data_IF_929234310441
#
_entry.id   IF_929234310441
#
_cell.length_a   1.000
_cell.length_b   1.000
_cell.length_c   1.000
_cell.angle_alpha   90.00
_cell.angle_beta   90.00
_cell.angle_gamma   90.00
#
_symmetry.space_group_name_H-M   'P 1'
#
loop_
_entity.id
_entity.type
_entity.pdbx_description
1 polymer ?
#
# COMPACT_ATOMS: atom_id res chain seq x y z
N UNK A 1 -2.75 -18.61 7.71
CA UNK A 1 -1.80 -17.35 8.17
C UNK A 1 -1.14 -17.92 7.30
N UNK A 2 -0.11 -17.25 5.84
CA UNK A 2 1.20 -17.03 5.60
C UNK A 2 2.67 -17.54 6.40
N UNK A 3 3.12 -18.62 6.46
CA UNK A 3 4.38 -19.08 7.15
C UNK A 3 5.49 -17.52 7.47
N UNK A 4 5.55 -16.81 6.48
CA UNK A 4 6.53 -15.48 6.44
C UNK A 4 5.78 -14.35 7.12
N UNK A 5 4.24 -14.58 7.13
CA UNK A 5 3.63 -13.32 7.94
C UNK A 5 3.69 -13.82 9.24
N UNK A 6 3.70 -15.01 9.55
CA UNK A 6 3.48 -15.19 11.41
C UNK A 6 4.45 -15.25 11.75
N UNK A 7 5.73 -15.91 10.92
CA UNK A 7 6.72 -15.32 11.58
C UNK A 7 7.39 -13.41 11.43
N UNK A 8 6.84 -12.35 10.74
CA UNK A 8 6.92 -11.57 11.15
C UNK A 8 6.55 -11.10 12.30
N UNK A 9 4.30 -11.16 12.53
CA UNK A 9 4.16 -11.32 13.70
C UNK A 9 4.81 -11.89 14.58
N UNK A 10 5.76 -12.96 14.84
CA UNK A 10 5.77 -13.35 15.93
C UNK A 10 7.30 -12.74 16.37
N UNK A 11 8.55 -12.24 15.33
CA UNK A 11 8.82 -11.17 15.50
C UNK A 11 9.07 -9.62 16.19
N UNK A 12 7.78 -9.09 15.74
CA UNK A 12 7.08 -7.73 16.39
C UNK A 12 6.68 -8.20 18.01
N UNK A 13 5.89 -9.18 18.19
CA UNK A 13 5.08 -9.17 19.47
C UNK A 13 6.62 -9.89 20.39
N UNK A 14 7.37 -10.64 19.99
CA UNK A 14 8.86 -10.72 21.14
C UNK A 14 9.39 -9.32 21.02
N UNK A 15 9.77 -8.63 20.34
CA UNK A 15 10.80 -7.60 20.24
C UNK A 15 9.78 -6.66 21.13
N UNK A 16 8.36 -6.33 21.53
CA UNK A 16 7.37 -5.48 22.32
C UNK A 16 7.57 -5.96 23.06
N UNK A 17 7.16 -7.63 23.49
CA UNK A 17 7.16 -7.88 25.05
C UNK A 17 9.16 -7.77 25.92
N UNK A 18 9.94 -7.60 24.73
CA UNK A 18 11.10 -7.32 25.84
C UNK A 18 10.97 -5.89 26.14
N UNK A 19 10.38 -5.29 25.80
CA UNK A 19 10.66 -3.62 25.88
C UNK A 19 9.91 -3.58 27.35
N UNK A 20 10.69 -2.50 28.52
CA UNK A 20 10.50 -3.06 29.62
C UNK A 20 9.45 -2.44 30.22
N UNK A 21 8.74 -1.74 29.21
CA UNK A 21 7.68 -0.61 29.45
C UNK A 21 6.01 -1.28 28.93
N UNK A 22 6.20 -2.65 28.33
CA UNK A 22 5.24 -3.63 28.07
C UNK A 22 4.83 -4.64 29.60
N UNK A 23 5.62 -4.87 30.48
CA UNK A 23 5.59 -5.76 31.23
C UNK A 23 4.40 -6.04 32.23
N UNK A 24 3.68 -5.15 32.76
CA UNK A 24 2.59 -4.84 32.76
C UNK A 24 1.31 -5.02 32.23
N UNK A 25 1.60 -5.49 30.97
CA UNK A 25 0.59 -5.79 29.77
C UNK A 25 0.75 -7.41 29.66
N UNK A 26 1.81 -7.88 30.12
CA UNK A 26 2.18 -9.37 29.61
C UNK A 26 1.53 -10.61 30.40
N UNK A 27 0.33 -10.15 30.73
CA UNK A 27 -0.55 -11.07 32.13
C UNK A 27 -2.09 -10.68 32.05
N UNK A 28 -2.77 -11.54 32.20
CA UNK A 28 -4.15 -10.99 31.90
C UNK A 28 -4.19 -10.14 33.05
N UNK A 29 -5.31 -9.04 33.65
CA UNK A 29 -5.91 -8.50 34.65
C UNK A 29 -6.28 -9.23 35.29
N UNK A 30 -6.04 -9.58 36.52
CA UNK A 30 -6.91 -10.72 37.73
C UNK A 30 -8.53 -10.21 37.42
N UNK A 31 -9.07 -11.50 37.82
CA UNK A 31 -10.31 -11.56 38.05
C UNK A 31 -10.88 -11.97 39.25
N UNK A 32 -12.17 -12.00 39.52
CA UNK A 32 -12.38 -11.88 41.40
C UNK A 32 -12.11 -10.83 42.01
N UNK A 33 -11.87 -12.03 43.32
CA UNK A 33 -11.47 -10.68 44.68
C UNK A 33 -9.99 -9.45 44.20
N UNK A 34 -9.23 -10.48 43.60
CA UNK A 34 -8.34 -9.12 43.15
C UNK A 34 -8.44 -8.37 41.73
N UNK A 35 -9.71 -8.30 41.05
CA UNK A 35 -9.95 -7.26 40.13
C UNK A 35 -10.14 -6.02 40.37
N UNK A 36 -9.25 -5.49 39.26
CA UNK A 36 -9.54 -3.68 40.06
C UNK A 36 -11.09 -3.37 39.86
N UNK A 37 -11.33 -2.38 40.51
CA UNK A 37 -12.92 -1.88 41.16
C UNK A 37 -13.18 -1.74 39.45
N UNK A 38 -14.55 -1.96 39.41
CA UNK A 38 -15.49 -1.66 38.85
C UNK A 38 -14.56 -2.23 36.73
N UNK A 39 -13.28 -2.52 37.01
CA UNK A 39 -12.84 -3.05 35.63
C UNK A 39 -13.98 -3.90 34.38
N UNK A 40 -14.31 -4.79 35.06
CA UNK A 40 -15.06 -5.75 33.86
C UNK A 40 -16.35 -5.09 33.75
N UNK A 41 -16.77 -4.06 34.30
CA UNK A 41 -17.82 -3.77 33.94
C UNK A 41 -17.84 -2.60 32.72
N UNK A 42 -16.27 -1.89 33.00
CA UNK A 42 -15.93 -0.79 32.10
C UNK A 42 -15.54 -1.13 31.14
N UNK A 43 -14.97 -2.20 31.21
CA UNK A 43 -14.00 -2.68 29.74
C UNK A 43 -14.31 -4.12 29.31
N UNK A 44 -15.06 -4.22 27.78
CA UNK A 44 -15.75 -5.31 27.30
C UNK A 44 -15.01 -6.32 26.88
N UNK A 45 -14.11 -5.82 26.35
CA UNK A 45 -13.02 -7.14 25.57
C UNK A 45 -12.00 -6.72 25.89
N UNK A 46 -11.34 -7.73 27.39
CA UNK A 46 -10.48 -7.58 28.50
C UNK A 46 -9.29 -8.52 27.40
N UNK A 47 -8.19 -7.89 27.01
CA UNK A 47 -6.81 -8.43 26.62
C UNK A 47 -5.63 -8.14 26.80
N UNK A 48 -4.56 -9.16 26.84
CA UNK A 48 -3.15 -9.04 27.13
C UNK A 48 -2.50 -9.00 26.12
N UNK A 49 -0.67 -9.13 26.27
CA UNK A 49 0.10 -9.49 25.24
C UNK A 49 0.53 -10.96 25.47
N UNK A 50 0.00 -11.51 26.61
CA UNK A 50 0.15 -12.83 26.74
C UNK A 50 -0.94 -13.86 25.83
N UNK A 51 -2.11 -13.31 26.05
CA UNK A 51 -3.33 -13.56 25.26
C UNK A 51 -2.84 -13.57 23.93
N UNK A 52 -2.59 -12.47 23.46
CA UNK A 52 -2.14 -12.58 22.10
C UNK A 52 -1.04 -13.34 21.56
N UNK A 53 -0.01 -13.41 22.29
CA UNK A 53 1.33 -14.49 22.36
C UNK A 53 0.03 -16.05 21.89
N UNK A 54 -0.45 -16.12 22.85
CA UNK A 54 -1.05 -17.77 23.04
C UNK A 54 -1.90 -17.38 21.40
N UNK A 55 -2.60 -16.56 21.31
CA UNK A 55 -3.42 -16.54 19.66
C UNK A 55 -2.84 -16.89 18.88
N UNK A 56 -1.30 -15.96 18.59
CA UNK A 56 -0.35 -15.64 17.83
C UNK A 56 0.01 -16.84 17.02
N UNK A 57 0.40 -18.12 18.39
CA UNK A 57 0.90 -20.01 18.60
C UNK A 57 -0.49 -20.48 17.88
N UNK A 58 -1.42 -20.24 18.08
CA UNK A 58 -2.73 -20.84 17.41
C UNK A 58 -2.77 -20.78 16.34
N UNK A 59 -2.51 -20.18 15.84
CA UNK A 59 -2.74 -19.60 14.00
C UNK A 59 -4.16 -18.81 14.40
N UNK A 60 -4.64 -18.03 14.97
CA UNK A 60 -5.89 -17.58 15.05
C UNK A 60 -5.87 -16.74 14.50
N UNK A 61 -5.12 -15.68 14.31
CA UNK A 61 -5.12 -14.49 13.42
C UNK A 61 -5.18 -14.74 11.41
N UNK A 62 -5.60 -14.22 10.78
CA UNK A 62 -5.88 -14.44 9.73
C UNK A 62 -4.91 -13.44 8.57
N UNK A 63 -5.08 -12.42 9.43
CA UNK A 63 -3.49 -11.73 8.71
C UNK A 63 -2.97 -10.17 9.91
N UNK A 64 -2.48 -9.33 9.62
CA UNK A 64 -2.11 -8.41 10.44
C UNK A 64 -2.69 -7.50 10.91
N UNK A 65 -4.00 -7.41 10.24
CA UNK A 65 -4.92 -6.04 11.10
C UNK A 65 -5.53 -6.42 11.75
N UNK A 66 -5.45 -8.36 12.50
CA UNK A 66 -6.20 -9.17 13.23
C UNK A 66 -5.55 -8.71 14.33
N UNK A 67 -3.57 -9.12 14.24
CA UNK A 67 -3.00 -8.92 15.48
C UNK A 67 -3.13 -7.98 15.88
N UNK A 68 -2.88 -6.42 14.97
CA UNK A 68 -2.36 -5.12 15.09
C UNK A 68 -3.57 -4.87 15.71
N UNK A 69 -5.08 -5.28 15.55
CA UNK A 69 -6.23 -4.65 16.56
C UNK A 69 -6.43 -5.14 17.68
N UNK A 70 -5.88 -5.86 17.96
CA UNK A 70 -5.91 -6.68 19.33
C UNK A 70 -4.66 -6.00 20.20
N UNK A 71 -3.49 -5.97 19.75
CA UNK A 71 -2.23 -4.94 20.16
C UNK A 71 -3.03 -3.92 20.63
N UNK A 72 -3.42 -2.92 19.34
CA UNK A 72 -4.08 -1.87 20.01
C UNK A 72 -4.75 -1.79 21.07
N UNK A 73 -5.56 -2.65 21.05
CA UNK A 73 -7.20 -2.94 22.04
C UNK A 73 -6.36 -2.78 23.50
N UNK A 74 -5.31 -3.33 23.71
CA UNK A 74 -4.49 -3.71 25.05
C UNK A 74 -4.21 -2.19 25.29
N UNK A 75 -4.01 -1.23 24.55
CA UNK A 75 -3.33 0.25 25.03
C UNK A 75 -4.59 1.13 25.20
N UNK A 76 -5.44 0.79 24.51
CA UNK A 76 -6.76 1.56 24.40
C UNK A 76 -7.49 1.20 25.64
N UNK A 77 -7.88 0.02 26.12
CA UNK A 77 -8.43 -0.91 27.72
C UNK A 77 -7.51 0.09 28.76
N UNK A 78 -6.10 -0.12 28.58
CA UNK A 78 -5.12 0.58 29.56
C UNK A 78 -5.67 2.15 29.41
N UNK A 79 -6.03 3.39 28.70
CA UNK A 79 -6.50 4.40 28.43
C UNK A 79 -7.97 4.39 28.95
N UNK A 80 -8.49 3.50 28.75
CA UNK A 80 -10.21 3.54 29.18
C UNK A 80 -10.22 3.58 30.83
N UNK A 81 -9.79 2.72 31.55
CA UNK A 81 -9.41 2.26 32.64
C UNK A 81 -8.78 3.25 33.70
N UNK A 82 -7.59 3.56 32.78
CA UNK A 82 -6.83 4.27 33.80
C UNK A 82 -6.68 6.13 33.61
N UNK A 83 -6.67 7.20 34.68
CA UNK A 83 -6.73 8.24 34.51
C UNK A 83 -5.22 8.91 33.18
N UNK A 84 -5.35 9.51 32.61
CA UNK A 84 -4.15 9.96 32.17
C UNK A 84 -3.50 11.07 33.52
N UNK A 85 -1.90 10.25 32.64
CA UNK A 85 -0.61 10.86 33.57
C UNK A 85 -0.45 9.84 34.96
N UNK A 86 -1.53 8.56 35.13
CA UNK A 86 -1.06 7.53 36.01
C UNK A 86 0.10 6.12 34.87
N UNK A 87 0.90 5.64 36.02
CA UNK A 87 2.24 4.75 35.57
C UNK A 87 1.94 4.13 34.51
N UNK A 88 0.25 3.16 34.64
CA UNK A 88 -0.23 2.00 33.49
C UNK A 88 -0.35 3.38 32.36
N UNK A 89 -1.27 4.48 32.41
CA UNK A 89 -1.56 5.19 30.95
C UNK A 89 -0.05 5.48 30.49
N UNK A 90 0.86 5.87 31.14
CA UNK A 90 2.24 6.57 30.50
C UNK A 90 2.41 4.92 30.25
N UNK A 91 2.69 3.79 30.52
CA UNK A 91 3.51 2.42 29.71
C UNK A 91 2.37 1.80 28.72
N UNK A 92 1.35 2.31 28.90
CA UNK A 92 0.36 2.21 27.26
C UNK A 92 0.77 3.04 26.43
N UNK A 93 0.86 4.38 26.20
CA UNK A 93 1.29 5.29 25.66
C UNK A 93 2.80 4.69 24.74
N UNK A 94 3.65 4.45 25.63
CA UNK A 94 4.88 4.21 25.15
C UNK A 94 4.83 2.81 25.13
N UNK A 95 4.21 1.85 24.98
CA UNK A 95 4.38 0.16 24.59
C UNK A 95 3.86 0.64 23.15
N UNK A 96 2.26 1.76 23.06
CA UNK A 96 2.21 1.90 21.74
C UNK A 96 3.01 2.29 20.70
N UNK A 97 3.72 3.48 21.28
CA UNK A 97 5.19 3.94 20.17
C UNK A 97 6.09 3.18 19.99
N UNK A 98 6.56 1.68 21.08
CA UNK A 98 7.23 0.85 20.76
C UNK A 98 6.58 -0.12 19.27
N UNK A 99 5.82 -0.14 19.51
CA UNK A 99 4.59 -1.11 18.51
C UNK A 99 4.94 -0.59 17.32
N UNK A 100 4.01 0.43 17.18
CA UNK A 100 4.25 1.65 16.15
C UNK A 100 5.56 1.72 15.32
N UNK A 101 6.74 1.79 16.41
CA UNK A 101 8.17 1.77 15.41
C UNK A 101 8.71 0.19 15.20
N UNK A 102 8.09 -0.50 15.76
CA UNK A 102 8.56 -1.87 15.45
C UNK A 102 7.16 -2.31 14.29
N UNK A 103 6.52 -2.21 13.92
CA UNK A 103 5.51 -1.88 12.56
C UNK A 103 5.90 -1.46 11.57
N UNK A 104 6.69 -0.40 12.08
CA UNK A 104 7.37 0.53 10.55
C UNK A 104 8.54 -0.32 10.29
N UNK A 105 9.14 -1.10 11.47
CA UNK A 105 10.61 -1.20 10.56
C UNK A 105 10.28 -2.92 10.40
N UNK A 106 9.31 -3.56 10.44
CA UNK A 106 9.36 -4.72 9.83
C UNK A 106 7.91 -4.22 8.43
N UNK A 107 7.55 -3.26 8.04
CA UNK A 107 6.71 -2.84 7.47
C UNK A 107 7.27 -3.03 6.04
N UNK A 108 7.97 -3.64 5.45
CA UNK A 108 8.14 -3.65 4.32
C UNK A 108 7.85 -4.78 3.27
N UNK A 109 6.72 -5.68 4.37
CA UNK A 109 6.23 -6.89 3.39
C UNK A 109 4.90 -6.63 3.19
N UNK A 110 4.01 -5.50 3.77
CA UNK A 110 2.46 -5.28 3.44
C UNK A 110 2.01 -3.86 2.42
N UNK A 111 1.87 -4.71 0.81
CA UNK A 111 2.02 -3.89 0.22
C UNK A 111 0.69 -2.68 0.38
N UNK A 112 0.02 -2.76 1.21
CA UNK A 112 -1.03 -1.22 1.29
C UNK A 112 -0.17 -0.69 2.14
N UNK A 113 0.65 -1.14 3.55
CA UNK A 113 1.53 0.01 4.25
C UNK A 113 2.56 0.46 3.00
N UNK A 114 3.40 -0.32 2.36
CA UNK A 114 4.23 -0.03 1.33
C UNK A 114 3.42 1.06 0.43
N UNK A 115 2.36 0.94 -0.11
CA UNK A 115 1.61 2.10 -0.80
C UNK A 115 1.66 3.40 0.50
N UNK A 116 1.12 3.22 1.16
CA UNK A 116 0.92 4.58 2.00
C UNK A 116 1.98 5.39 2.34
N UNK A 117 3.34 4.67 2.72
CA UNK A 117 4.49 5.02 3.20
C UNK A 117 5.36 5.83 2.07
N UNK A 118 5.01 4.80 0.72
CA UNK A 118 5.29 5.82 -0.57
C UNK A 118 4.39 6.39 -0.48
N UNK A 119 3.31 6.79 -0.11
CA UNK A 119 2.63 7.87 -0.44
C UNK A 119 2.72 9.24 0.19
N UNK A 120 3.35 8.92 1.74
CA UNK A 120 3.27 9.73 2.59
C UNK A 120 4.51 10.53 2.43
N UNK A 121 5.74 9.46 2.06
CA UNK A 121 7.14 10.32 1.41
C UNK A 121 7.11 11.20 0.43
N UNK A 122 5.89 10.64 -0.92
CA UNK A 122 5.95 11.56 -1.80
C UNK A 122 5.56 12.92 -1.74
N UNK A 123 4.01 12.97 -0.80
CA UNK A 123 3.78 13.99 -0.08
C UNK A 123 4.87 14.84 0.64
N UNK A 124 5.44 14.13 1.87
CA UNK A 124 6.72 15.14 2.42
C UNK A 124 7.66 16.20 1.17
N UNK A 125 8.22 14.79 0.45
CA UNK A 125 8.77 15.42 -0.28
C UNK A 125 8.51 16.55 -1.54
N UNK A 126 7.15 16.61 -2.21
CA UNK A 126 6.37 17.39 -2.43
C UNK A 126 6.27 18.81 -1.31
N UNK A 127 5.66 19.16 -0.77
CA UNK A 127 6.19 19.84 0.44
C UNK A 127 7.49 20.66 0.61
N UNK A 128 8.41 20.03 1.07
CA UNK A 128 9.89 20.44 1.06
C UNK A 128 10.14 21.10 -0.48
N UNK A 129 9.97 20.49 -1.74
CA UNK A 129 9.81 20.93 -2.95
C UNK A 129 9.58 22.16 -3.01
N UNK A 130 8.10 22.40 -2.67
CA UNK A 130 7.48 23.61 -2.98
C UNK A 130 7.79 24.78 -2.05
N UNK A 131 7.88 23.93 -0.84
CA UNK A 131 8.78 25.32 0.30
C UNK A 131 10.15 25.64 0.04
N UNK A 132 11.00 24.90 -0.96
CA UNK A 132 12.09 25.10 -1.15
C UNK A 132 13.09 26.63 -1.13
N UNK A 133 13.87 27.11 -1.10
CA UNK A 133 14.56 28.75 -1.14
C UNK A 133 14.86 28.82 -2.95
N UNK A 134 14.82 30.37 -3.39
CA UNK A 134 14.92 30.91 -4.59
C UNK A 134 16.04 30.19 -5.33
N UNK A 135 16.99 29.82 -4.41
CA UNK A 135 18.22 29.53 -5.20
C UNK A 135 18.16 27.95 -5.19
N UNK A 136 17.77 27.38 -4.45
CA UNK A 136 17.53 25.72 -5.12
C UNK A 136 16.18 25.66 -6.00
N UNK A 137 15.06 26.38 -6.23
CA UNK A 137 14.44 26.18 -7.26
C UNK A 137 14.49 26.23 -8.66
N UNK A 138 15.61 27.07 -8.77
CA UNK A 138 16.41 27.21 -9.93
C UNK A 138 17.27 25.80 -10.11
N UNK A 139 17.21 25.15 -9.60
CA UNK A 139 18.61 23.90 -9.41
C UNK A 139 17.23 22.86 -9.47
N UNK A 140 16.42 22.65 -8.96
CA UNK A 140 15.05 21.89 -9.05
C UNK A 140 14.26 21.98 -9.96
N UNK A 141 14.32 23.43 -10.89
CA UNK A 141 13.71 23.48 -12.27
C UNK A 141 14.64 23.33 -13.33
N UNK A 142 15.92 23.60 -13.44
CA UNK A 142 16.84 22.98 -14.38
C UNK A 142 17.10 21.53 -14.19
N UNK A 143 16.75 20.82 -13.05
CA UNK A 143 17.27 19.19 -12.94
C UNK A 143 15.74 18.84 -13.84
N UNK A 144 14.88 19.25 -13.75
CA UNK A 144 13.31 18.47 -14.22
C UNK A 144 13.73 18.84 -15.44
N UNK A 145 14.61 19.84 -16.09
CA UNK A 145 14.73 20.46 -17.62
C UNK A 145 15.48 19.48 -18.56
N UNK A 146 16.74 19.06 -17.14
CA UNK A 146 17.58 17.96 -17.63
C UNK A 146 17.38 16.64 -17.36
N UNK A 147 16.65 15.89 -16.52
CA UNK A 147 16.33 14.87 -16.61
C UNK A 147 15.25 14.50 -17.20
N UNK A 148 14.41 15.03 -17.46
CA UNK A 148 12.86 14.78 -18.53
C UNK A 148 13.88 14.68 -20.11
N UNK A 149 14.97 15.06 -20.07
CA UNK A 149 15.61 14.87 -21.67
C UNK A 149 16.77 13.34 -21.82
N UNK A 150 16.21 12.57 -20.66
CA UNK A 150 16.96 10.64 -20.52
C UNK A 150 16.17 10.40 -20.07
N UNK A 151 15.05 10.56 -19.73
CA UNK A 151 13.77 9.22 -20.11
C UNK A 151 12.24 9.39 -20.15
N UNK A 152 11.71 10.84 -20.23
CA UNK A 152 10.36 10.62 -20.58
C UNK A 152 9.67 11.58 -20.73
N UNK A 153 9.55 12.38 -22.12
CA UNK A 153 8.67 13.01 -22.74
C UNK A 153 8.90 12.93 -24.03
N UNK A 154 8.77 11.96 -24.70
CA UNK A 154 8.40 11.75 -26.25
C UNK A 154 6.80 11.81 -26.25
N UNK A 155 6.01 12.79 -26.04
CA UNK A 155 4.70 12.35 -26.69
C UNK A 155 4.72 11.47 -27.56
N UNK A 156 3.48 10.92 -27.72
CA UNK A 156 3.05 10.00 -29.01
C UNK A 156 3.17 11.27 -29.90
N UNK A 157 4.40 10.76 -31.17
CA UNK A 157 4.22 11.83 -32.33
C UNK A 157 3.09 11.38 -33.05
N UNK A 158 2.82 12.38 -33.74
CA UNK A 158 1.79 12.39 -34.57
C UNK A 158 1.95 11.39 -35.56
N UNK A 159 2.96 10.75 -36.38
CA UNK A 159 3.46 10.19 -36.83
C UNK A 159 3.24 8.15 -35.80
N UNK A 160 3.83 8.28 -35.14
CA UNK A 160 3.64 7.11 -33.86
C UNK A 160 2.27 6.87 -33.60
N UNK A 161 1.17 7.80 -33.95
CA UNK A 161 -0.36 8.07 -33.48
C UNK A 161 -0.98 7.28 -35.16
N UNK A 162 -0.28 8.01 -36.20
CA UNK A 162 -0.32 7.16 -37.82
C UNK A 162 -0.61 5.96 -38.00
N UNK A 163 0.30 5.76 -37.48
CA UNK A 163 1.05 4.26 -37.30
C UNK A 163 0.60 3.24 -36.44
N UNK A 164 -0.09 4.07 -35.44
CA UNK A 164 -1.07 3.21 -34.26
C UNK A 164 -2.37 3.16 -34.90
N UNK A 165 -3.44 3.82 -35.28
CA UNK A 165 -4.27 3.84 -35.77
C UNK A 165 -4.14 2.75 -37.50
N UNK A 166 -3.23 2.62 -38.32
CA UNK A 166 -2.86 1.83 -39.08
C UNK A 166 -2.68 0.37 -38.92
N UNK A 167 -1.85 -0.03 -37.83
CA UNK A 167 -1.80 -1.27 -36.77
C UNK A 167 -3.35 -1.93 -36.92
N UNK A 168 -3.78 -0.81 -36.07
CA UNK A 168 -5.20 -1.35 -35.59
C UNK A 168 -6.34 -1.87 -36.58
N UNK A 169 -6.23 -1.47 -37.46
CA UNK A 169 -7.02 -2.03 -38.84
C UNK A 169 -6.27 -3.17 -39.41
N UNK A 170 -5.06 -3.62 -39.02
CA UNK A 170 -3.98 -4.51 -39.96
C UNK A 170 -4.52 -5.64 -38.94
N UNK A 171 -4.78 -5.32 -37.73
CA UNK A 171 -5.73 -6.48 -37.21
C UNK A 171 -6.67 -7.79 -37.72
N UNK A 172 -6.44 -9.07 -37.62
CA UNK A 172 -6.89 -9.76 -38.24
C UNK A 172 -8.37 -10.71 -38.00
N UNK A 173 -8.27 -10.17 -36.27
CA UNK A 173 -9.63 -11.01 -35.26
C UNK A 173 -10.26 -10.15 -34.55
N UNK A 174 -11.70 -11.18 -34.14
CA UNK A 174 -12.67 -10.00 -33.29
C UNK A 174 -12.17 -10.13 -31.86
N UNK A 175 -11.07 -11.25 -31.76
CA UNK A 175 -10.39 -12.13 -30.48
C UNK A 175 -9.07 -10.68 -30.10
N UNK A 176 -9.13 -10.11 -31.24
CA UNK A 176 -7.67 -9.44 -30.84
C UNK A 176 -8.49 -8.10 -30.43
N UNK A 177 -9.51 -7.62 -30.31
CA UNK A 177 -10.39 -6.32 -30.09
C UNK A 177 -10.48 -6.64 -28.39
N UNK A 178 -10.97 -7.71 -28.15
CA UNK A 178 -11.25 -8.58 -26.79
C UNK A 178 -9.87 -8.29 -25.85
N UNK A 179 -8.94 -8.69 -26.44
CA UNK A 179 -7.59 -8.74 -25.94
C UNK A 179 -6.77 -7.27 -25.51
N UNK A 180 -7.29 -6.28 -26.71
CA UNK A 180 -6.35 -5.10 -26.75
C UNK A 180 -8.34 -4.22 -25.70
N UNK A 181 -8.94 -4.43 -25.34
CA UNK A 181 -9.87 -3.82 -23.98
C UNK A 181 -9.57 -4.27 -22.70
N UNK A 182 -9.12 -5.81 -22.60
CA UNK A 182 -8.10 -6.14 -21.69
C UNK A 182 -7.43 -5.05 -20.63
N UNK A 183 -6.54 -4.99 -22.22
CA UNK A 183 -5.48 -3.67 -21.68
C UNK A 183 -5.74 -2.60 -21.31
N UNK A 184 -6.51 -1.98 -22.08
CA UNK A 184 -7.23 -0.83 -21.46
C UNK A 184 -7.70 -0.87 -20.19
N UNK A 185 -8.67 -1.75 -19.64
CA UNK A 185 -9.50 -2.12 -18.40
C UNK A 185 -8.42 -2.30 -17.37
N UNK A 186 -7.20 -2.57 -17.93
CA UNK A 186 -5.88 -2.97 -16.85
C UNK A 186 -5.38 -2.06 -16.53
N UNK A 187 -5.38 -0.85 -17.80
CA UNK A 187 -4.19 0.12 -17.48
C UNK A 187 -4.88 1.24 -17.01
N UNK A 188 -6.07 1.56 -17.44
CA UNK A 188 -6.94 2.73 -17.70
C UNK A 188 -8.53 2.09 -17.52
N UNK A 189 -8.47 1.45 -16.05
CA UNK A 189 -9.89 1.34 -16.01
C UNK A 189 -11.07 1.99 -16.29
N UNK A 190 -11.24 3.29 -16.10
CA UNK A 190 -12.17 4.50 -15.93
C UNK A 190 -12.40 4.54 -17.51
N UNK A 191 -11.99 4.59 -18.46
CA UNK A 191 -12.37 4.35 -19.64
C UNK A 191 -13.55 3.21 -20.32
N UNK A 192 -14.66 4.20 -20.14
CA UNK A 192 -16.08 3.21 -19.94
C UNK A 192 -16.18 2.70 -21.55
N UNK A 193 -15.50 1.60 -21.99
CA UNK A 193 -15.43 1.07 -23.50
C UNK A 193 -16.69 1.20 -23.96
N UNK A 194 -17.91 0.72 -23.74
CA UNK A 194 -18.94 0.56 -24.02
C UNK A 194 -19.14 -1.28 -24.71
N UNK A 195 -20.37 -1.73 -24.36
CA UNK A 195 -20.42 -3.27 -24.51
C UNK A 195 -20.43 -3.63 -25.97
N UNK A 196 -20.36 -3.12 -26.92
CA UNK A 196 -20.27 -3.89 -28.34
C UNK A 196 -19.23 -3.26 -29.48
N UNK A 197 -18.83 -1.96 -29.34
CA UNK A 197 -17.81 -1.46 -30.01
C UNK A 197 -16.79 -0.88 -29.47
N UNK A 198 -15.55 -0.52 -30.04
CA UNK A 198 -14.29 0.19 -29.70
C UNK A 198 -14.12 1.40 -29.53
N UNK A 199 -15.28 1.90 -30.14
CA UNK A 199 -15.29 3.97 -30.29
C UNK A 199 -14.47 4.68 -29.07
N UNK A 200 -13.21 4.68 -28.76
CA UNK A 200 -12.74 4.83 -28.11
C UNK A 200 -11.57 6.02 -28.42
N UNK A 201 -11.75 7.29 -28.09
CA UNK A 201 -10.50 8.24 -28.66
C UNK A 201 -9.38 7.82 -28.20
N UNK A 202 -8.40 8.10 -28.76
CA UNK A 202 -7.00 7.32 -28.35
C UNK A 202 -6.02 8.72 -28.18
N UNK A 203 -6.64 9.88 -28.17
CA UNK A 203 -6.02 11.18 -27.66
C UNK A 203 -6.29 11.23 -26.07
N UNK A 204 -7.25 10.26 -25.69
CA UNK A 204 -7.45 10.31 -24.15
C UNK A 204 -6.61 8.89 -23.26
N UNK A 205 -5.50 8.45 -24.07
CA UNK A 205 -4.86 7.32 -23.58
C UNK A 205 -3.54 7.44 -23.16
N UNK A 206 -3.08 7.13 -21.48
CA UNK A 206 -2.16 7.20 -21.14
C UNK A 206 -1.34 6.31 -22.06
N UNK A 207 0.04 7.35 -21.95
CA UNK A 207 1.36 6.48 -22.38
C UNK A 207 1.60 5.60 -22.06
N UNK A 208 1.61 5.03 -20.84
CA UNK A 208 1.54 3.60 -20.63
C UNK A 208 0.77 2.80 -21.57
N UNK A 209 -0.77 3.23 -21.71
CA UNK A 209 -1.91 2.15 -22.01
C UNK A 209 -1.27 2.39 -23.91
N UNK A 210 -0.71 3.24 -24.31
CA UNK A 210 -0.45 3.27 -25.87
C UNK A 210 0.59 2.49 -25.89
N UNK A 211 1.95 2.03 -25.20
CA UNK A 211 2.83 1.46 -25.39
C UNK A 211 2.15 0.24 -24.91
N UNK A 212 1.77 -0.22 -24.16
CA UNK A 212 0.82 -1.85 -24.36
C UNK A 212 -0.16 -2.33 -25.27
N UNK A 213 -0.63 -1.59 -26.10
CA UNK A 213 -1.78 -1.71 -26.71
C UNK A 213 -0.80 -1.45 -28.24
N UNK A 214 0.74 -0.77 -28.37
CA UNK A 214 1.58 -1.05 -29.54
C UNK A 214 2.09 -2.06 -29.46
N UNK A 215 2.62 -2.10 -28.13
CA UNK A 215 3.20 -3.71 -28.03
C UNK A 215 3.03 -5.07 -28.48
N UNK A 216 1.60 -4.95 -27.56
CA UNK A 216 0.41 -6.14 -28.45
C UNK A 216 0.22 -6.23 -29.55
N UNK A 217 -0.13 -5.04 -30.35
CA UNK A 217 -0.19 -4.74 -31.79
C UNK A 217 0.97 -4.87 -32.90
N UNK A 218 2.23 -5.05 -31.82
CA UNK A 218 3.60 -5.14 -33.14
C UNK A 218 3.64 -6.90 -32.89
N UNK A 219 3.70 -7.61 -31.96
CA UNK A 219 3.61 -8.81 -31.23
C UNK A 219 2.24 -10.07 -32.52
N UNK A 220 1.83 -9.33 -31.96
CA UNK A 220 0.53 -10.27 -32.83
C UNK A 220 0.26 -9.44 -34.54
N UNK A 221 0.88 -8.56 -34.59
CA UNK A 221 0.64 -8.63 -36.46
C UNK A 221 2.13 -9.41 -36.67
N UNK A 222 3.28 -9.54 -36.44
CA UNK A 222 4.27 -10.26 -36.01
C UNK A 222 4.24 -11.54 -36.42
N UNK A 223 3.28 -12.62 -35.29
CA UNK A 223 2.83 -13.64 -35.29
C UNK A 223 1.64 -14.10 -36.61
N UNK A 224 1.33 -12.84 -37.42
CA UNK A 224 0.37 -13.02 -38.43
C UNK A 224 1.33 -12.63 -39.77
N UNK A 225 2.80 -12.67 -39.58
CA UNK A 225 3.67 -12.17 -40.53
C UNK A 225 3.45 -11.05 -41.49
N UNK A 226 2.71 -10.12 -40.57
CA UNK A 226 2.54 -8.85 -41.28
C UNK A 226 3.86 -7.77 -40.33
N UNK A 227 4.02 -6.70 -40.48
CA UNK A 227 5.17 -6.08 -40.10
C UNK A 227 4.18 -4.70 -39.21
N UNK A 228 4.73 -4.22 -38.59
CA UNK A 228 4.00 -2.72 -37.77
C UNK A 228 4.19 -1.74 -38.78
N UNK A 229 3.90 -0.43 -38.99
CA UNK A 229 3.96 0.41 -39.59
C UNK A 229 5.26 1.31 -39.65
N UNK A 230 5.55 1.71 -40.43
CA UNK A 230 6.96 2.79 -39.86
C UNK A 230 6.40 4.11 -40.44
#
# INVERSE_FOLDING_TARGET
MKEELHKCLTDILEKLMSHPATRTFHTPVPTGEEAPANYFEIIKNPIDLGTIKQKLEENKYEGFKDFHTDVELVWKNAETYNEPGTTVSILAAEGRKVFAALCRKENMFLLCTWCNEAYRLKKKLSEVIQSAPNKIKQYINNQSNQKQNKQNNTLFTETEMVNFVKASKMLPSEDCQRDMLKIINEHQPEIDTGLETLDVDITNFSLPTMHALQDYMRSTLEHAGLKYPE
#
